data_IF_675450271450
#
_entry.id   IF_675450271450
#
_cell.length_a   1.000
_cell.length_b   1.000
_cell.length_c   1.000
_cell.angle_alpha   90.00
_cell.angle_beta   90.00
_cell.angle_gamma   90.00
#
_symmetry.space_group_name_H-M   'P 1'
#
loop_
_entity.id
_entity.type
_entity.pdbx_description
1 polymer ?
#
# COMPACT_ATOMS: atom_id res chain seq x y z
N UNK A 1 10.00 6.23 17.63
CA UNK A 1 9.86 4.70 16.21
C UNK A 1 7.95 4.92 16.67
N UNK A 2 7.47 5.26 15.45
CA UNK A 2 5.95 4.65 15.03
C UNK A 2 5.34 3.66 14.49
N UNK A 3 4.89 2.40 14.85
CA UNK A 3 4.86 1.49 14.02
C UNK A 3 3.68 1.91 13.72
N UNK A 4 3.35 2.10 12.06
CA UNK A 4 1.65 2.12 11.60
C UNK A 4 1.05 0.85 11.68
N UNK A 5 0.24 0.28 12.33
CA UNK A 5 -0.21 -1.05 12.74
C UNK A 5 -1.26 -1.07 12.03
N UNK A 6 -2.20 -0.09 11.30
CA UNK A 6 -3.14 0.28 10.36
C UNK A 6 -2.69 -0.28 9.09
N UNK A 7 -1.29 -0.07 8.51
CA UNK A 7 -0.74 -0.43 7.55
C UNK A 7 -0.53 -1.96 7.26
N UNK A 8 0.16 -2.98 8.37
CA UNK A 8 0.23 -3.92 8.78
C UNK A 8 -1.26 -4.78 8.81
N UNK A 9 -2.10 -4.42 9.72
CA UNK A 9 -3.31 -4.78 9.51
C UNK A 9 -3.78 -5.09 7.97
N UNK A 10 -3.49 -4.09 7.47
CA UNK A 10 -4.42 -4.13 6.09
C UNK A 10 -3.76 -5.46 4.87
N UNK A 11 -1.93 -5.20 5.30
CA UNK A 11 -1.19 -6.69 5.14
C UNK A 11 -1.49 -7.72 5.24
N UNK A 12 -1.62 -8.05 6.73
CA UNK A 12 -1.90 -9.55 7.13
C UNK A 12 -3.61 -10.16 6.19
N UNK A 13 -4.41 -9.12 6.24
CA UNK A 13 -5.84 -8.97 5.60
C UNK A 13 -5.41 -9.87 3.90
N UNK A 14 -4.14 -9.55 3.59
CA UNK A 14 -4.01 -9.84 1.93
C UNK A 14 -5.24 -8.72 1.19
N UNK A 15 -5.23 -7.63 2.05
CA UNK A 15 -5.54 -6.62 1.35
C UNK A 15 -4.79 -5.51 0.52
N UNK A 16 -4.79 -4.74 -0.74
CA UNK A 16 -4.13 -3.75 -1.20
C UNK A 16 -3.53 -2.50 -0.40
N UNK A 17 -2.99 -1.95 0.18
CA UNK A 17 -2.90 -0.82 1.03
C UNK A 17 -2.49 0.26 0.05
N UNK A 18 -3.22 1.15 0.32
CA UNK A 18 -2.73 2.80 -0.19
C UNK A 18 -2.13 3.36 0.96
N UNK A 19 -1.16 4.35 1.10
CA UNK A 19 -0.46 4.92 2.27
C UNK A 19 0.26 5.96 1.77
N UNK A 20 0.13 6.67 2.54
CA UNK A 20 1.04 8.51 2.25
C UNK A 20 2.58 8.11 2.07
N UNK A 21 3.57 8.69 1.35
CA UNK A 21 4.61 8.02 1.36
C UNK A 21 5.64 8.71 2.48
N UNK A 22 6.31 7.51 3.76
CA UNK A 22 7.10 8.12 4.61
C UNK A 22 8.27 7.26 4.73
N UNK A 23 9.45 7.87 5.14
CA UNK A 23 10.62 6.90 5.60
C UNK A 23 10.57 5.52 6.21
N UNK A 24 9.28 5.59 6.99
CA UNK A 24 8.69 4.30 7.44
C UNK A 24 8.38 3.61 6.83
N UNK A 25 7.66 3.71 5.73
CA UNK A 25 6.91 3.29 4.71
C UNK A 25 7.93 2.26 3.57
N UNK A 26 8.96 3.39 3.03
CA UNK A 26 10.00 2.86 2.37
C UNK A 26 10.97 2.16 2.65
N UNK A 27 11.07 1.73 3.86
CA UNK A 27 12.37 1.08 4.54
C UNK A 27 11.65 -0.46 4.52
N UNK A 28 10.55 -0.46 4.89
CA UNK A 28 10.12 -1.79 5.22
C UNK A 28 9.16 -2.62 3.72
N UNK A 29 8.31 -1.85 2.71
CA UNK A 29 7.76 -1.75 1.78
C UNK A 29 8.06 -0.96 0.25
N UNK A 30 7.68 -2.29 -0.40
CA UNK A 30 8.10 -1.73 -2.00
C UNK A 30 6.53 -0.97 -2.48
N UNK A 31 7.33 0.24 -2.87
CA UNK A 31 5.89 0.46 -3.61
C UNK A 31 5.37 0.04 -4.84
N UNK A 32 4.16 -0.53 -5.39
CA UNK A 32 3.88 -1.33 -6.16
C UNK A 32 4.26 -3.18 -6.25
N UNK A 33 4.97 -3.46 -5.32
CA UNK A 33 5.07 -4.84 -5.12
C UNK A 33 4.11 -5.46 -4.33
N UNK A 34 4.38 -4.71 -2.68
CA UNK A 34 4.11 -4.83 -1.35
C UNK A 34 2.93 -3.87 -0.86
N UNK A 35 3.12 -2.86 -1.23
CA UNK A 35 2.33 -1.48 -0.97
C UNK A 35 2.00 -0.57 -1.98
N UNK A 36 1.00 -0.01 -1.97
CA UNK A 36 0.98 1.41 -2.82
C UNK A 36 1.33 2.60 -2.42
N UNK A 37 1.91 3.58 -2.66
CA UNK A 37 2.81 4.95 -1.88
C UNK A 37 1.94 5.77 -2.74
N UNK A 38 1.17 7.11 -2.22
CA UNK A 38 0.56 8.21 -3.00
C UNK A 38 1.52 9.33 -2.10
N UNK A 39 1.22 10.42 -2.34
CA UNK A 39 2.68 11.58 -1.66
C UNK A 39 1.44 12.08 -0.74
N UNK A 40 1.50 12.28 0.27
CA UNK A 40 1.09 13.33 1.63
C UNK A 40 0.20 14.53 1.33
N UNK A 41 -0.58 14.90 1.61
CA UNK A 41 -1.19 15.95 1.78
C UNK A 41 -1.62 16.30 0.01
N UNK A 42 -1.69 15.23 -0.83
CA UNK A 42 -1.87 15.51 -2.19
C UNK A 42 -3.35 14.65 -2.38
N UNK A 43 -4.21 15.07 -2.63
CA UNK A 43 -5.76 14.73 -3.00
C UNK A 43 -5.80 14.02 -4.23
N UNK A 44 -5.43 14.65 -5.37
CA UNK A 44 -5.17 14.16 -6.55
C UNK A 44 -4.20 12.77 -6.58
N UNK A 45 -3.36 12.92 -5.84
CA UNK A 45 -2.70 11.19 -5.88
C UNK A 45 -3.52 10.35 -5.19
N UNK A 46 -3.94 10.62 -4.32
CA UNK A 46 -4.98 9.74 -3.48
C UNK A 46 -5.82 9.33 -4.74
N UNK A 47 -6.30 9.93 -5.37
CA UNK A 47 -7.96 9.54 -6.38
C UNK A 47 -6.75 8.91 -7.55
N UNK A 48 -5.51 9.03 -7.73
CA UNK A 48 -4.68 8.24 -9.01
C UNK A 48 -4.93 7.06 -8.74
N UNK A 49 -4.16 7.00 -7.11
CA UNK A 49 -4.20 5.68 -6.51
C UNK A 49 -5.07 4.53 -6.81
N UNK A 50 -6.46 4.84 -6.08
CA UNK A 50 -7.36 4.22 -6.43
C UNK A 50 -7.89 4.37 -7.61
N UNK A 51 -8.21 5.05 -8.26
CA UNK A 51 -7.87 5.27 -9.73
C UNK A 51 -7.73 3.67 -10.19
N UNK A 52 -6.24 3.29 -10.01
CA UNK A 52 -5.62 2.72 -10.64
C UNK A 52 -5.46 0.86 -10.45
N UNK A 53 -5.40 1.02 -9.10
CA UNK A 53 -5.76 0.00 -8.87
C UNK A 53 -7.21 -0.63 -8.53
N UNK A 54 -8.35 0.48 -8.89
CA UNK A 54 -9.53 -0.01 -9.44
C UNK A 54 -9.97 -0.60 -10.66
N UNK A 55 -8.85 0.11 -11.29
CA UNK A 55 -8.98 -0.42 -13.32
C UNK A 55 -8.34 -1.77 -13.55
N UNK A 56 -7.53 -1.90 -12.43
CA UNK A 56 -6.53 -2.89 -12.90
C UNK A 56 -6.05 -4.11 -11.67
N UNK A 57 -7.55 -5.20 -11.50
CA UNK A 57 -7.75 -5.69 -10.66
C UNK A 57 -6.63 -6.59 -10.02
N UNK A 58 -6.15 -7.27 -11.04
CA UNK A 58 -4.67 -8.02 -10.75
C UNK A 58 -3.70 -7.57 -10.30
N UNK A 59 -3.41 -6.09 -10.31
CA UNK A 59 -2.74 -5.39 -9.92
C UNK A 59 -2.69 -5.29 -8.42
N UNK A 60 -4.06 -4.80 -7.93
CA UNK A 60 -4.64 -5.14 -6.59
C UNK A 60 -5.10 -6.21 -5.80
N UNK A 61 -4.59 -7.26 -6.66
CA UNK A 61 -4.83 -8.71 -5.99
C UNK A 61 -3.33 -9.02 -5.66
N UNK A 62 -2.49 -8.60 -7.01
CA UNK A 62 -0.90 -9.17 -6.75
C UNK A 62 -0.07 -8.17 -5.30
N UNK A 63 -0.45 -7.01 -5.11
CA UNK A 63 -0.03 -6.19 -4.31
C UNK A 63 -0.68 -6.59 -2.34
N UNK A 64 -1.97 -7.30 -2.65
CA UNK A 64 -2.58 -7.55 -1.65
C UNK A 64 -1.84 -8.94 -1.20
N UNK A 65 -1.64 -9.85 -2.40
CA UNK A 65 -0.98 -11.18 -1.86
C UNK A 65 0.76 -11.06 -1.14
N UNK A 66 1.43 -10.23 -1.99
CA UNK A 66 2.64 -10.02 -1.70
C UNK A 66 2.58 -9.05 -0.21
N UNK A 67 1.68 -8.29 -0.37
CA UNK A 67 1.62 -7.47 1.11
C UNK A 67 1.46 -8.28 2.22
N UNK A 68 0.75 -9.74 1.98
CA UNK A 68 0.55 -10.80 3.35
C UNK A 68 1.42 -11.36 3.42
N UNK A 69 2.28 -12.05 2.33
CA UNK A 69 3.96 -13.02 2.05
C UNK A 69 4.24 -11.72 3.01
N UNK A 70 4.56 -10.39 3.02
CA UNK A 70 6.02 -9.68 3.56
C UNK A 70 5.46 -9.33 5.11
N UNK A 71 4.08 -9.90 5.36
CA UNK A 71 3.98 -9.84 7.04
C UNK A 71 3.99 -11.02 7.90
N UNK A 72 4.07 -12.04 7.18
CA UNK A 72 4.40 -13.40 7.73
C UNK A 72 5.56 -13.65 7.86
#
# INVERSE_FOLDING_TARGET
MTVQNKIYEGLAMAKPVITGDSPAVRRNLTHGENIWVCRRADPQALAEAIQTLYANPALAEQIGEKGHETFL
#
